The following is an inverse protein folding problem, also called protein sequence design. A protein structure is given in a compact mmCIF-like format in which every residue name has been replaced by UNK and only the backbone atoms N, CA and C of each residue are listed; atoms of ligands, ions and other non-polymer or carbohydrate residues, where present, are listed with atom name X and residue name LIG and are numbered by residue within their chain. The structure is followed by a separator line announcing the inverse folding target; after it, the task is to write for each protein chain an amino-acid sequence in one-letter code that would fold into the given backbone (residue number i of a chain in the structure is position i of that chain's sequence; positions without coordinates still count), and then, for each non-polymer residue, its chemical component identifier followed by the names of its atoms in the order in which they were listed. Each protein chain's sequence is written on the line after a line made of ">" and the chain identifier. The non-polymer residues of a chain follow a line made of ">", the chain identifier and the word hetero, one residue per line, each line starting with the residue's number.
data_IF_999426448991
#
_entry.id   IF_999426448991
#
_cell.length_a   1.000
_cell.length_b   1.000
_cell.length_c   1.000
_cell.angle_alpha   90.00
_cell.angle_beta   90.00
_cell.angle_gamma   90.00
#
_symmetry.space_group_name_H-M   'P 1'
#
loop_
_entity.id
_entity.type
_entity.pdbx_description
1 polymer ?
#
# COMPACT_ATOMS: atom_id res chain seq x y z
N UNK A 1 -11.57 -3.19 16.09
CA UNK A 1 -11.14 -2.00 15.50
C UNK A 1 -10.50 -2.17 14.05
N UNK A 2 -11.51 -1.20 13.36
CA UNK A 2 -10.45 -0.93 12.35
C UNK A 2 -9.43 -0.04 11.72
N UNK A 3 -8.78 -1.02 11.11
CA UNK A 3 -7.81 -0.47 10.44
C UNK A 3 -7.66 -0.26 9.04
N UNK A 4 -7.03 0.66 8.35
CA UNK A 4 -7.19 0.99 7.10
C UNK A 4 -5.22 1.12 6.70
N UNK A 5 -4.77 0.49 5.43
CA UNK A 5 -3.97 0.52 5.10
C UNK A 5 -4.19 1.20 3.26
N UNK A 6 -3.22 2.69 2.89
CA UNK A 6 -3.87 3.17 2.02
C UNK A 6 -2.88 3.08 0.72
N UNK A 7 -3.38 2.63 -0.62
CA UNK A 7 -2.14 2.70 -1.63
C UNK A 7 -1.51 4.02 -2.05
N UNK A 8 -0.64 4.04 -2.79
CA UNK A 8 0.39 5.05 -2.90
C UNK A 8 -0.25 6.15 -3.89
N UNK A 9 -1.30 5.44 -5.00
CA UNK A 9 -2.17 6.81 -5.53
C UNK A 9 -3.31 7.21 -4.49
N UNK A 10 -4.11 6.47 -4.05
CA UNK A 10 -4.74 7.67 -3.22
C UNK A 10 -4.17 8.75 -2.48
N UNK A 11 -2.93 8.27 -1.59
CA UNK A 11 -2.38 9.72 -0.91
C UNK A 11 -1.62 10.47 -1.91
N UNK A 12 -1.23 10.28 -3.00
CA UNK A 12 -1.15 11.45 -4.46
C UNK A 12 -2.02 12.13 -4.26
N UNK A 13 -3.47 11.17 -4.88
CA UNK A 13 -4.66 12.29 -5.08
C UNK A 13 -4.98 13.35 -3.93
N UNK A 14 -5.09 13.24 -2.88
CA UNK A 14 -5.31 13.70 -1.84
C UNK A 14 -4.41 14.64 -0.94
N UNK A 15 -2.87 14.35 -1.38
CA UNK A 15 -1.99 15.64 -1.40
C UNK A 15 -1.99 16.78 -2.75
N UNK A 16 -2.56 16.02 -3.61
CA UNK A 16 -3.04 17.22 -4.59
C UNK A 16 -4.59 17.65 -4.66
N UNK A 17 -5.27 17.60 -3.42
CA UNK A 17 -6.42 17.72 -3.16
C UNK A 17 -6.96 17.17 -1.86
N UNK A 18 -7.23 17.97 -1.04
CA UNK A 18 -6.91 17.61 -0.10
C UNK A 18 -8.93 16.85 0.66
N UNK A 19 -9.51 17.38 -0.30
CA UNK A 19 -11.05 17.33 -0.27
C UNK A 19 -11.53 15.80 -0.68
N UNK A 20 -10.21 15.14 -1.14
CA UNK A 20 -10.45 13.48 -1.88
C UNK A 20 -10.59 12.66 -0.79
N UNK A 21 -11.23 11.27 -0.89
CA UNK A 21 -11.02 11.00 -0.14
C UNK A 21 -11.29 10.83 1.37
N UNK A 22 -12.17 11.66 1.80
CA UNK A 22 -12.30 12.33 3.50
C UNK A 22 -13.22 11.14 3.91
N UNK A 23 -14.26 10.51 3.13
CA UNK A 23 -14.73 9.14 3.72
C UNK A 23 -13.31 7.86 4.29
N UNK A 24 -12.46 7.94 3.51
CA UNK A 24 -11.47 6.87 4.22
C UNK A 24 -10.70 7.63 5.31
N UNK A 25 -9.83 8.68 5.07
CA UNK A 25 -9.01 9.09 6.02
C UNK A 25 -9.60 9.55 7.27
N UNK A 26 -10.87 10.66 7.43
CA UNK A 26 -12.03 10.94 8.79
C UNK A 26 -12.77 10.25 8.88
N UNK A 27 -12.75 8.96 8.79
CA UNK A 27 -14.31 8.08 9.21
C UNK A 27 -13.30 7.54 10.32
N UNK A 28 -14.22 6.35 10.76
CA UNK A 28 -13.95 5.76 11.65
C UNK A 28 -13.06 4.38 11.78
N UNK A 29 -11.90 4.40 12.59
CA UNK A 29 -10.89 3.46 12.48
C UNK A 29 -9.56 4.59 12.07
N UNK A 30 -8.49 3.69 12.01
CA UNK A 30 -6.99 4.02 11.93
C UNK A 30 -6.27 3.42 10.71
N UNK A 31 -5.99 5.03 10.11
CA UNK A 31 -4.91 4.78 9.26
C UNK A 31 -3.30 4.87 9.07
N UNK A 32 -3.15 3.72 8.52
CA UNK A 32 -1.42 3.47 8.80
C UNK A 32 -1.21 3.63 7.57
N UNK A 33 0.43 4.01 7.62
CA UNK A 33 0.95 4.46 6.19
C UNK A 33 2.08 2.76 6.05
N UNK A 34 1.81 2.35 5.34
CA UNK A 34 3.24 1.08 5.01
C UNK A 34 4.36 2.28 4.03
N UNK A 35 5.76 1.56 4.70
CA UNK A 35 6.83 1.64 4.44
C UNK A 35 7.38 1.44 2.78
N UNK A 36 6.26 0.78 2.29
CA UNK A 36 6.48 0.50 0.87
C UNK A 36 6.06 1.56 0.03
N UNK A 37 4.40 2.35 0.46
CA UNK A 37 3.97 3.50 -0.03
C UNK A 37 4.94 4.26 0.25
N UNK A 38 5.36 4.71 0.94
CA UNK A 38 6.40 5.79 1.80
C UNK A 38 7.39 5.40 0.63
N UNK A 39 7.86 4.86 0.29
CA UNK A 39 9.32 4.55 -0.53
C UNK A 39 8.27 5.11 -2.02
N UNK A 40 7.56 4.55 -2.22
CA UNK A 40 7.05 5.32 -3.89
C UNK A 40 6.58 6.18 -3.58
N UNK A 41 5.93 7.06 -2.92
CA UNK A 41 5.80 8.64 -2.31
C UNK A 41 6.85 9.22 -2.75
N UNK A 42 8.01 8.69 -2.04
CA UNK A 42 9.37 9.57 -2.33
C UNK A 42 9.58 9.33 -3.14
N UNK A 43 9.99 8.38 -4.02
CA UNK A 43 10.81 8.43 -5.41
C UNK A 43 10.20 9.09 -6.21
N UNK A 44 8.45 9.36 -6.20
CA UNK A 44 7.59 10.14 -7.16
C UNK A 44 8.27 11.73 -6.92
N UNK A 45 8.65 11.58 -5.90
CA UNK A 45 9.12 13.53 -5.38
C UNK A 45 9.60 14.18 -5.93
N UNK A 46 10.06 15.04 -6.54
CA UNK A 46 11.17 15.67 -7.58
C UNK A 46 11.16 17.28 -6.96
N UNK A 47 10.54 17.66 -6.67
CA UNK A 47 11.02 19.09 -6.57
C UNK A 47 10.51 19.59 -4.41
N UNK A 48 10.67 20.28 -4.46
CA UNK A 48 11.43 21.04 -2.52
C UNK A 48 9.82 20.10 -1.92
N UNK A 49 9.12 21.50 -2.63
CA UNK A 49 7.21 21.01 -1.97
C UNK A 49 6.95 19.27 -1.69
N UNK A 50 6.92 19.23 -3.11
CA UNK A 50 6.54 16.98 -2.96
C UNK A 50 7.30 16.69 -1.60
N UNK A 51 8.82 16.68 -1.71
CA UNK A 51 9.43 15.88 -1.13
C UNK A 51 9.32 16.06 0.65
N UNK A 52 9.02 17.40 1.03
CA UNK A 52 8.74 18.37 2.42
C UNK A 52 7.43 17.29 2.55
N UNK A 53 6.45 17.30 1.64
CA UNK A 53 5.24 16.59 2.12
C UNK A 53 5.20 15.87 2.39
N UNK A 54 5.89 14.51 1.61
CA UNK A 54 6.26 13.19 1.78
C UNK A 54 7.02 12.92 3.25
N UNK A 55 7.94 14.19 3.74
CA UNK A 55 8.49 14.06 4.58
C UNK A 55 7.57 14.28 5.82
N UNK A 56 6.80 15.02 5.43
CA UNK A 56 5.46 15.68 6.91
C UNK A 56 4.34 13.96 7.13
N UNK A 57 4.37 13.32 6.13
CA UNK A 57 3.54 12.31 6.23
C UNK A 57 4.08 11.11 7.19
N UNK A 58 5.51 11.07 6.25
CA UNK A 58 6.53 9.58 6.92
C UNK A 58 6.51 10.07 8.53
N UNK A 59 6.72 11.09 8.80
CA UNK A 59 7.24 11.90 10.50
C UNK A 59 5.58 11.90 11.05
N UNK A 60 4.81 12.04 10.72
CA UNK A 60 3.21 12.37 11.25
C UNK A 60 2.83 10.81 12.00
N UNK A 61 2.83 9.65 10.73
CA UNK A 61 2.88 8.46 10.53
C UNK A 61 3.51 7.83 11.89
N UNK A 62 4.84 8.15 11.60
CA UNK A 62 5.98 7.36 12.93
C UNK A 62 5.56 7.91 14.54
N UNK A 63 5.16 9.67 14.55
CA UNK A 63 4.99 9.98 15.84
C UNK A 63 3.51 9.38 16.57
N UNK A 64 3.11 8.73 15.64
CA UNK A 64 1.25 7.91 16.39
C UNK A 64 1.45 6.43 16.25
N UNK A 65 2.71 6.18 16.03
CA UNK A 65 3.31 4.50 15.59
C UNK A 65 2.27 3.87 14.99
N UNK A 66 2.14 4.46 13.78
CA UNK A 66 1.53 3.83 12.47
C UNK A 66 1.73 3.76 11.47
N UNK A 67 2.96 3.54 11.42
CA UNK A 67 3.83 2.90 10.41
C UNK A 67 4.22 1.17 10.11
N UNK A 68 3.55 0.53 9.11
CA UNK A 68 3.32 -0.94 9.31
C UNK A 68 5.19 -0.84 7.86
N UNK A 69 5.95 -1.84 8.51
CA UNK A 69 7.07 -2.42 7.56
C UNK A 69 7.39 -3.76 7.62
N UNK A 70 6.99 -4.31 6.38
CA UNK A 70 7.54 -5.82 6.19
C UNK A 70 8.73 -6.28 7.01
N UNK A 71 8.13 -7.44 7.46
CA UNK A 71 9.68 -7.57 8.29
C UNK A 71 10.20 -9.29 7.78
N UNK A 72 11.12 -9.96 8.22
CA UNK A 72 11.39 -11.31 6.88
C UNK A 72 10.50 -12.11 6.62
N UNK A 73 9.26 -12.37 7.40
CA UNK A 73 8.19 -13.44 7.57
C UNK A 73 7.06 -12.66 6.19
N UNK A 74 6.98 -11.39 6.39
CA UNK A 74 6.35 -10.60 4.96
C UNK A 74 7.36 -10.90 3.99
N UNK A 75 8.59 -10.45 3.86
CA UNK A 75 9.26 -10.68 2.61
C UNK A 75 8.90 -12.20 1.99
N UNK A 76 9.23 -13.71 2.80
CA UNK A 76 8.79 -14.50 2.21
C UNK A 76 7.78 -14.92 1.44
N UNK A 77 6.66 -14.24 2.59
CA UNK A 77 5.53 -14.50 1.98
C UNK A 77 5.17 -14.02 0.46
N UNK A 78 5.78 -12.86 0.53
CA UNK A 78 5.40 -11.90 -0.60
C UNK A 78 6.15 -12.75 -1.71
N UNK A 79 7.20 -13.45 -1.57
CA UNK A 79 7.52 -14.14 -2.72
C UNK A 79 6.42 -15.53 -3.15
N UNK A 80 6.44 -16.29 -2.32
CA UNK A 80 5.53 -17.06 -2.44
C UNK A 80 4.51 -16.37 -3.56
N UNK A 81 3.65 -15.61 -2.72
CA UNK A 81 2.74 -14.69 -4.05
C UNK A 81 3.00 -14.43 -5.56
N UNK A 82 3.83 -13.72 -5.42
CA UNK A 82 4.89 -13.57 -6.48
C UNK A 82 5.35 -14.86 -7.47
N UNK A 83 5.25 -16.08 -6.81
CA UNK A 83 5.74 -17.19 -7.45
C UNK A 83 4.46 -17.68 -8.12
N UNK A 84 2.67 -17.71 -7.24
CA UNK A 84 1.95 -18.23 -7.81
C UNK A 84 1.45 -17.02 -8.70
N UNK A 85 1.45 -16.19 -8.98
CA UNK A 85 1.12 -15.20 -9.74
C UNK A 85 1.46 -15.21 -10.85
N UNK A 86 2.59 -15.64 -10.56
CA UNK A 86 3.59 -16.71 -12.77
C UNK A 86 3.29 -17.46 -13.00
N UNK A 87 2.82 -18.43 -11.72
CA UNK A 87 2.37 -20.13 -12.24
C UNK A 87 0.95 -19.92 -12.66
N UNK A 88 0.36 -19.11 -11.87
CA UNK A 88 -1.34 -19.10 -12.12
C UNK A 88 -1.32 -18.24 -13.22
N UNK A 89 -1.09 -17.24 -12.95
CA UNK A 89 -1.80 -15.96 -13.34
C UNK A 89 -0.89 -15.15 -14.33
N UNK A 90 0.22 -15.95 -15.02
CA UNK A 90 1.25 -15.64 -16.25
C UNK A 90 2.09 -14.01 -16.12
N UNK A 91 1.75 -13.87 -14.74
CA UNK A 91 2.66 -12.32 -14.40
C UNK A 91 4.18 -12.43 -14.96
N UNK A 92 4.41 -11.54 -15.23
CA UNK A 92 6.26 -11.64 -15.62
C UNK A 92 6.58 -10.44 -14.62
N UNK A 93 7.00 -10.99 -13.69
CA UNK A 93 7.98 -9.62 -12.63
C UNK A 93 8.82 -8.78 -12.99
N UNK A 94 9.87 -9.21 -14.63
CA UNK A 94 10.38 -8.21 -14.64
C UNK A 94 9.46 -7.13 -15.50
N UNK A 95 8.76 -7.29 -16.00
CA UNK A 95 7.85 -6.39 -17.25
C UNK A 95 6.99 -5.48 -16.28
N UNK A 96 6.56 -6.10 -15.12
CA UNK A 96 5.76 -5.76 -13.81
C UNK A 96 6.06 -5.11 -12.68
N UNK A 97 7.43 -4.36 -12.57
CA UNK A 97 7.96 -3.90 -11.60
C UNK A 97 7.29 -3.95 -10.14
N UNK A 98 5.71 -2.96 -10.41
CA UNK A 98 4.98 -2.29 -9.21
C UNK A 98 4.56 -3.55 -8.87
N UNK A 99 4.30 -4.62 -9.39
CA UNK A 99 3.65 -6.01 -8.49
C UNK A 99 4.46 -6.80 -7.37
N UNK A 100 5.54 -6.28 -7.43
CA UNK A 100 6.27 -7.04 -6.25
C UNK A 100 5.89 -5.62 -5.18
N UNK A 101 5.75 -4.76 -5.52
CA UNK A 101 5.51 -3.93 -3.88
C UNK A 101 4.15 -4.02 -4.05
N UNK A 102 3.12 -4.40 -4.85
CA UNK A 102 1.68 -4.44 -4.43
C UNK A 102 1.17 -5.98 -3.65
N UNK A 103 2.31 -6.87 -3.75
CA UNK A 103 2.23 -7.89 -2.63
C UNK A 103 3.01 -7.46 -1.51
N UNK A 104 3.92 -7.13 -1.47
CA UNK A 104 4.39 -6.39 0.02
C UNK A 104 3.33 -5.55 0.90
N UNK A 105 2.67 -4.91 0.09
CA UNK A 105 1.75 -3.65 0.57
C UNK A 105 0.27 -4.84 1.01
N UNK A 106 -0.11 -6.03 0.23
CA UNK A 106 -1.13 -7.30 0.36
C UNK A 106 -0.96 -7.95 1.59
N UNK A 107 0.65 -7.99 1.63
CA UNK A 107 0.95 -8.76 3.09
C UNK A 107 0.97 -8.06 4.15
N UNK A 108 1.58 -7.18 3.62
CA UNK A 108 1.30 -6.06 5.03
C UNK A 108 0.00 -5.95 5.43
N UNK A 109 -0.98 -5.56 4.60
CA UNK A 109 -2.30 -5.33 5.27
C UNK A 109 -2.91 -6.58 5.70
N UNK A 110 -2.33 -7.47 5.71
CA UNK A 110 -2.73 -9.05 5.98
C UNK A 110 -2.54 -8.96 7.73
N UNK A 111 -0.57 -8.65 7.72
CA UNK A 111 0.18 -9.11 8.71
C UNK A 111 -0.92 -7.93 9.92
N UNK A 112 -1.29 -7.04 9.84
CA UNK A 112 -1.85 -6.27 11.04
C UNK A 112 -3.17 -5.90 10.88
N UNK A 113 -3.90 -6.99 9.68
CA UNK A 113 -5.62 -7.51 10.18
C UNK A 113 -6.05 -6.10 9.43
N UNK A 114 -5.60 -5.29 8.29
CA UNK A 114 -5.81 -4.04 7.84
C UNK A 114 -6.69 -4.42 6.50
N UNK A 115 -7.71 -3.13 6.27
CA UNK A 115 -8.35 -3.41 4.85
C UNK A 115 -7.42 -2.53 3.67
N UNK A 116 -7.18 -2.89 2.71
CA UNK A 116 -6.32 -2.25 1.99
C UNK A 116 -7.25 -1.46 1.25
N UNK A 117 -6.74 -0.03 0.93
CA UNK A 117 -8.04 1.14 0.29
C UNK A 117 -6.75 1.36 -1.18
N UNK A 118 -7.58 0.85 -2.56
CA UNK A 118 -6.77 0.94 -3.80
C UNK A 118 -7.22 1.64 -4.78
N UNK A 119 -7.04 1.91 -5.59
CA UNK A 119 -7.43 2.17 -7.22
C UNK A 119 -7.15 0.93 -8.44
N UNK A 120 -6.38 0.23 -7.68
CA UNK A 120 -5.82 -0.54 -8.54
C UNK A 120 -6.19 -2.02 -8.47
N UNK A 121 -7.35 -2.40 -9.02
CA UNK A 121 -8.34 -3.32 -9.36
C UNK A 121 -7.47 -4.39 -9.84
N UNK A 122 -7.00 -4.51 -10.75
CA UNK A 122 -6.21 -5.31 -11.77
C UNK A 122 -5.65 -6.08 -10.73
N UNK A 123 -4.35 -5.52 -10.44
CA UNK A 123 -3.27 -6.33 -9.93
C UNK A 123 -3.62 -6.59 -8.20
N UNK A 124 -4.31 -5.69 -7.66
CA UNK A 124 -5.20 -6.49 -5.87
C UNK A 124 -6.13 -7.30 -6.28
N UNK A 125 -6.56 -7.46 -7.20
CA UNK A 125 -7.78 -8.88 -7.52
C UNK A 125 -6.79 -10.01 -7.96
N UNK A 126 -5.94 -10.26 -8.86
CA UNK A 126 -5.08 -11.14 -9.46
C UNK A 126 -4.41 -11.72 -7.73
N UNK A 127 -3.91 -10.61 -7.22
CA UNK A 127 -2.96 -11.39 -5.81
C UNK A 127 -3.95 -11.84 -4.82
N UNK A 128 -5.23 -11.46 -4.79
CA UNK A 128 -6.28 -11.76 -3.95
C UNK A 128 -7.02 -13.02 -4.21
N UNK A 129 -6.62 -13.49 -5.33
CA UNK A 129 -7.14 -14.52 -5.96
C UNK A 129 -6.07 -15.98 -5.48
N UNK A 130 -5.06 -15.50 -5.17
CA UNK A 130 -4.10 -16.13 -4.38
C UNK A 130 -3.19 -15.97 -3.03
N UNK A 131 -3.57 -15.23 -2.37
CA UNK A 131 -3.34 -14.73 -1.40
C UNK A 131 -4.69 -13.90 -1.15
N UNK A 132 -5.24 -14.39 0.44
CA UNK A 132 -6.41 -14.13 1.41
C UNK A 132 -5.90 -12.56 2.07
N UNK A 133 -6.27 -11.24 1.95
CA UNK A 133 -6.37 -10.35 2.46
C UNK A 133 -7.81 -9.38 1.66
N UNK A 134 -7.89 -8.60 3.05
CA UNK A 134 -9.00 -7.48 2.19
C UNK A 134 -8.47 -6.62 1.71
N UNK A 135 -9.53 -5.99 0.52
CA UNK A 135 -9.38 -4.80 0.07
C UNK A 135 -10.36 -4.08 0.00
N UNK A 136 -10.48 -2.87 -0.50
CA UNK A 136 -11.85 -2.38 -1.38
C UNK A 136 -11.13 -1.54 -2.14
N UNK A 137 -11.88 -1.34 -3.54
CA UNK A 137 -11.37 -0.66 -4.60
C UNK A 137 -12.28 1.09 -4.16
N UNK A 138 -11.52 1.49 -4.66
CA UNK A 138 -11.71 3.32 -4.87
C UNK A 138 -11.79 3.92 -6.11
#
# INVERSE_FOLDING_TARGET
>A
MLKKLIDTNIFIDRLANPDLYKEIFLSEGFVYLSSVVLMELRAGAHIKESISAVSEIGELFRNVDRVVTPNMKDYARAGEVLSELQRVKGYNIKKSSSITNDCLIAVSARSIGAVLYTQNRKDFQAIRDVFDFKFSFV
#
